data_IF_822536818854
#
_entry.id   IF_822536818854
#
_cell.length_a   1.000
_cell.length_b   1.000
_cell.length_c   1.000
_cell.angle_alpha   90.00
_cell.angle_beta   90.00
_cell.angle_gamma   90.00
#
_symmetry.space_group_name_H-M   'P 1'
#
loop_
_entity.id
_entity.type
_entity.pdbx_description
1 polymer ?
#
# COMPACT_ATOMS: atom_id res chain seq x y z
N UNK A 1 5.64 13.04 11.43
CA UNK A 1 5.32 13.32 10.04
C UNK A 1 4.48 12.20 9.43
N UNK A 2 4.70 10.98 9.90
CA UNK A 2 3.97 9.82 9.40
C UNK A 2 2.60 9.72 10.08
N UNK A 3 1.64 9.17 9.34
CA UNK A 3 0.28 9.01 9.88
C UNK A 3 -0.45 7.89 9.16
N UNK A 4 -0.35 7.87 7.82
CA UNK A 4 -1.01 6.84 7.03
C UNK A 4 -0.05 5.68 6.74
N UNK A 5 1.24 5.99 6.65
CA UNK A 5 2.25 4.98 6.38
C UNK A 5 2.91 4.51 7.67
N UNK A 6 2.11 4.35 8.72
CA UNK A 6 2.61 3.91 10.01
C UNK A 6 2.30 2.45 10.26
N UNK A 7 1.22 1.96 9.65
CA UNK A 7 0.81 0.57 9.80
C UNK A 7 1.00 -0.20 8.50
N UNK A 8 1.01 0.51 7.38
CA UNK A 8 1.17 -0.11 6.07
C UNK A 8 -0.01 -1.03 5.75
N UNK A 9 -1.04 -0.48 5.10
CA UNK A 9 -2.24 -1.26 4.73
C UNK A 9 -1.91 -2.50 3.92
N UNK A 10 -0.73 -2.52 3.30
CA UNK A 10 -0.29 -3.66 2.50
C UNK A 10 -0.50 -4.97 3.26
N UNK A 11 -0.32 -6.09 2.58
CA UNK A 11 -0.50 -7.41 3.21
C UNK A 11 0.74 -8.27 3.08
N UNK A 12 1.41 -8.20 1.93
CA UNK A 12 2.61 -8.99 1.70
C UNK A 12 3.86 -8.23 2.12
N UNK A 13 4.44 -7.45 1.22
CA UNK A 13 5.63 -6.68 1.51
C UNK A 13 5.68 -5.39 0.69
N UNK A 14 4.51 -4.81 0.45
CA UNK A 14 4.43 -3.58 -0.33
C UNK A 14 4.69 -2.36 0.54
N UNK A 15 5.02 -1.24 -0.11
CA UNK A 15 5.29 0.00 0.61
C UNK A 15 4.05 0.89 0.64
N UNK A 16 4.21 2.09 1.18
CA UNK A 16 3.10 3.04 1.28
C UNK A 16 3.21 4.09 0.18
N UNK A 17 2.06 4.65 -0.20
CA UNK A 17 2.02 5.67 -1.24
C UNK A 17 0.71 6.46 -1.17
N UNK A 18 0.72 7.54 -0.39
CA UNK A 18 -0.46 8.38 -0.23
C UNK A 18 -0.08 9.86 -0.22
N UNK A 19 -0.88 10.68 -0.89
CA UNK A 19 -0.61 12.12 -0.95
C UNK A 19 -1.74 12.90 -0.27
N UNK A 20 -2.96 12.75 -0.76
CA UNK A 20 -4.11 13.44 -0.19
C UNK A 20 -5.35 12.55 -0.23
N UNK A 21 -5.58 11.91 -1.36
CA UNK A 21 -6.75 11.04 -1.50
C UNK A 21 -6.52 9.91 -2.50
N UNK A 22 -5.31 9.36 -2.49
CA UNK A 22 -4.97 8.26 -3.39
C UNK A 22 -3.93 7.34 -2.76
N UNK A 23 -4.39 6.45 -1.88
CA UNK A 23 -3.49 5.52 -1.22
C UNK A 23 -3.35 4.23 -2.03
N UNK A 24 -2.11 3.81 -2.23
CA UNK A 24 -1.83 2.59 -2.99
C UNK A 24 -0.54 1.93 -2.50
N UNK A 25 -0.57 0.60 -2.40
CA UNK A 25 0.59 -0.16 -1.96
C UNK A 25 1.47 -0.54 -3.14
N UNK A 26 2.78 -0.32 -3.02
CA UNK A 26 3.71 -0.66 -4.08
C UNK A 26 4.21 -2.08 -3.92
N UNK A 27 4.01 -2.90 -4.95
CA UNK A 27 4.43 -4.30 -4.91
C UNK A 27 5.24 -4.68 -6.16
N UNK A 28 5.40 -5.97 -6.38
CA UNK A 28 6.16 -6.48 -7.50
C UNK A 28 5.27 -6.67 -8.73
N UNK A 29 5.78 -6.33 -9.93
CA UNK A 29 5.05 -6.48 -11.19
C UNK A 29 4.47 -7.88 -11.35
N UNK A 30 3.25 -8.06 -10.86
CA UNK A 30 2.60 -9.36 -10.95
C UNK A 30 1.60 -9.58 -9.82
N UNK A 31 1.75 -8.81 -8.75
CA UNK A 31 0.85 -8.93 -7.60
C UNK A 31 -0.34 -7.99 -7.77
N UNK A 32 -1.55 -8.56 -7.74
CA UNK A 32 -2.76 -7.78 -7.90
C UNK A 32 -3.45 -7.54 -6.56
N UNK A 33 -4.63 -6.93 -6.60
CA UNK A 33 -5.37 -6.66 -5.38
C UNK A 33 -5.61 -5.18 -5.17
N UNK A 34 -6.18 -4.83 -4.01
CA UNK A 34 -6.46 -3.44 -3.69
C UNK A 34 -5.27 -2.79 -2.98
N UNK A 35 -4.53 -3.61 -2.23
CA UNK A 35 -3.36 -3.11 -1.51
C UNK A 35 -2.11 -3.87 -1.93
N UNK A 36 -2.11 -4.41 -3.14
CA UNK A 36 -0.97 -5.16 -3.65
C UNK A 36 -0.68 -6.36 -2.77
N UNK A 37 -1.30 -7.50 -3.10
CA UNK A 37 -1.10 -8.72 -2.33
C UNK A 37 -1.86 -9.90 -2.95
N UNK A 38 -1.79 -10.01 -4.27
CA UNK A 38 -2.47 -11.08 -4.98
C UNK A 38 -1.64 -11.57 -6.17
#
# INVERSE_FOLDING_TARGET
>A
DVNECISNPCQNDATCLDQIGEFQCICMPGYEGVYCEI
#
